data_IF_241234489037
#
_entry.id   IF_241234489037
#
_cell.length_a   1.000
_cell.length_b   1.000
_cell.length_c   1.000
_cell.angle_alpha   90.00
_cell.angle_beta   90.00
_cell.angle_gamma   90.00
#
_symmetry.space_group_name_H-M   'P 1'
#
loop_
_entity.id
_entity.type
_entity.pdbx_description
1 polymer ?
#
# COMPACT_ATOMS: atom_id res chain seq x y z
N UNK A 1 -9.77 13.61 -7.58
CA UNK A 1 -9.55 12.80 -6.22
C UNK A 1 -7.98 12.60 -5.77
N UNK A 2 -7.73 13.94 -5.79
CA UNK A 2 -5.86 13.09 -5.13
C UNK A 2 -5.93 13.45 -3.23
N UNK A 3 -6.23 12.45 -3.35
CA UNK A 3 -5.75 12.22 -1.86
C UNK A 3 -4.42 12.21 -2.13
N UNK A 4 -3.40 13.00 -1.77
CA UNK A 4 -1.82 13.55 -1.80
C UNK A 4 -1.70 13.21 -0.67
N UNK A 5 -1.05 12.03 -0.03
CA UNK A 5 -0.33 11.94 1.19
C UNK A 5 0.98 12.21 0.80
N UNK A 6 1.73 13.33 1.38
CA UNK A 6 2.68 13.92 1.56
C UNK A 6 3.39 12.66 2.75
N UNK A 7 4.95 12.20 2.14
CA UNK A 7 5.53 11.36 3.60
C UNK A 7 5.58 12.07 4.79
N UNK A 8 5.82 13.41 4.77
CA UNK A 8 6.01 14.41 6.09
C UNK A 8 4.83 13.85 6.95
N UNK A 9 3.69 13.85 6.42
CA UNK A 9 2.03 13.38 6.79
C UNK A 9 2.09 12.15 7.79
N UNK A 10 2.96 11.07 7.16
CA UNK A 10 2.88 9.77 7.63
C UNK A 10 4.00 10.19 8.84
N UNK A 11 5.13 10.67 7.89
CA UNK A 11 6.33 10.68 9.69
C UNK A 11 5.58 11.65 11.19
N UNK A 12 4.21 12.02 10.81
CA UNK A 12 3.71 12.63 12.27
C UNK A 12 2.37 11.86 12.57
N UNK A 13 2.45 10.62 12.27
CA UNK A 13 1.28 10.06 12.36
C UNK A 13 1.18 8.85 13.38
N UNK A 14 0.56 8.93 14.64
CA UNK A 14 0.37 7.51 15.25
C UNK A 14 -0.14 6.14 15.21
N UNK A 15 -1.13 6.42 14.36
CA UNK A 15 -1.92 5.20 13.49
C UNK A 15 -1.98 5.58 12.53
N UNK A 16 -1.76 4.50 11.41
CA UNK A 16 -2.22 4.37 9.91
C UNK A 16 -3.48 3.37 9.78
N UNK A 17 -4.34 4.40 9.16
CA UNK A 17 -5.56 3.09 8.52
C UNK A 17 -5.17 3.04 6.72
N UNK A 18 -4.70 2.00 6.64
CA UNK A 18 -4.63 1.48 5.28
C UNK A 18 -5.52 0.96 4.50
N UNK A 19 -6.28 1.43 3.91
CA UNK A 19 -7.39 1.18 2.52
C UNK A 19 -6.52 -0.01 1.46
N UNK A 20 -6.68 -1.03 0.97
CA UNK A 20 -6.17 -1.90 0.36
C UNK A 20 -7.11 -2.81 -0.58
N UNK A 21 -6.67 -2.05 -1.80
CA UNK A 21 -8.18 -2.49 -3.28
C UNK A 21 -7.32 -2.60 -4.39
N UNK A 22 -7.69 -1.64 -5.28
CA UNK A 22 -6.97 -1.66 -6.58
C UNK A 22 -5.33 -0.90 -6.57
N UNK A 23 -4.81 -1.28 -5.46
CA UNK A 23 -4.31 -0.42 -5.18
C UNK A 23 -2.30 -0.42 -5.78
N UNK A 24 -2.37 -1.44 -6.66
CA UNK A 24 -0.99 -1.43 -7.29
C UNK A 24 -1.36 -0.56 -8.73
N UNK A 25 -2.49 -0.06 -8.68
CA UNK A 25 -2.83 1.23 -10.27
C UNK A 25 -1.30 2.37 -9.44
N UNK A 26 -1.46 2.59 -8.76
CA UNK A 26 -0.48 3.76 -8.40
C UNK A 26 0.54 3.63 -7.40
N UNK A 27 1.95 4.29 -8.58
CA UNK A 27 3.68 4.19 -8.03
C UNK A 27 3.35 4.56 -6.79
N UNK A 28 3.16 5.83 -6.26
CA UNK A 28 2.84 6.84 -4.63
C UNK A 28 1.88 6.00 -3.61
N UNK A 29 0.69 4.98 -3.81
CA UNK A 29 0.22 3.95 -2.99
C UNK A 29 1.26 2.92 -2.37
N UNK A 30 2.35 2.27 -3.40
CA UNK A 30 3.19 1.37 -2.82
C UNK A 30 4.29 2.17 -2.10
N UNK A 31 4.94 3.10 -2.57
CA UNK A 31 5.72 4.08 -1.82
C UNK A 31 5.21 3.98 -0.44
N UNK A 32 4.03 4.34 -0.36
CA UNK A 32 3.48 4.85 1.31
C UNK A 32 3.26 3.33 1.92
N UNK A 33 3.08 2.61 1.22
CA UNK A 33 2.80 0.92 1.85
C UNK A 33 3.79 0.47 2.39
N UNK A 34 5.21 0.85 1.36
CA UNK A 34 6.96 0.55 2.59
C UNK A 34 7.04 1.47 3.52
N UNK A 35 6.71 2.99 3.34
CA UNK A 35 7.10 3.49 4.69
C UNK A 35 6.16 3.02 5.70
N UNK A 36 4.94 3.12 5.84
CA UNK A 36 3.79 2.17 6.90
C UNK A 36 4.32 0.96 7.29
N UNK A 37 4.82 0.09 6.27
CA UNK A 37 5.39 -1.20 6.95
C UNK A 37 6.91 -1.05 7.72
N UNK A 38 7.84 -0.07 6.80
CA UNK A 38 9.22 0.44 7.62
C UNK A 38 8.99 0.45 9.37
N UNK A 39 7.79 1.92 9.39
CA UNK A 39 7.34 2.42 10.53
C UNK A 39 6.57 0.95 11.41
N UNK A 40 6.27 0.52 11.18
CA UNK A 40 5.72 -0.28 11.95
C UNK A 40 6.76 -1.30 12.39
N UNK A 41 7.50 -2.09 11.39
CA UNK A 41 8.96 -2.79 11.71
C UNK A 41 9.94 -2.35 12.65
N UNK A 42 9.62 -0.76 12.40
CA UNK A 42 11.35 -0.03 13.26
C UNK A 42 10.59 0.01 14.99
N UNK A 43 9.11 0.85 14.62
CA UNK A 43 8.40 1.41 15.85
C UNK A 43 7.23 0.76 16.59
N UNK A 44 7.00 -0.20 15.92
CA UNK A 44 5.91 -1.14 16.17
C UNK A 44 4.45 -0.20 16.53
N UNK A 45 4.69 0.48 15.10
CA UNK A 45 3.44 1.48 15.39
C UNK A 45 2.26 0.73 14.40
N UNK A 46 0.97 0.56 15.40
CA UNK A 46 0.30 -0.25 14.78
C UNK A 46 -0.34 0.26 13.19
N UNK A 47 -0.62 -0.67 12.30
CA UNK A 47 -1.29 -0.79 11.47
C UNK A 47 -2.76 -1.37 11.34
N UNK A 48 -3.41 -0.62 10.73
CA UNK A 48 -4.83 -1.52 10.53
C UNK A 48 -5.37 -1.15 8.71
N UNK A 49 -5.35 -2.80 8.25
CA UNK A 49 -5.72 -3.09 6.51
C UNK A 49 -6.78 -2.87 6.61
N UNK A 50 -7.77 -2.20 5.67
CA UNK A 50 -9.24 -2.37 5.09
C UNK A 50 -8.67 -3.17 4.25
N UNK A 51 -9.43 -4.21 3.96
CA UNK A 51 -9.57 -4.75 2.46
C UNK A 51 -10.92 -4.25 1.84
N UNK A 52 -10.79 -3.90 0.59
CA UNK A 52 -11.58 -3.10 -0.37
C UNK A 52 -11.58 -4.11 -1.55
N UNK A 53 -13.03 -4.57 -1.64
CA UNK A 53 -13.15 -5.47 -2.39
C UNK A 53 -11.94 -6.19 -3.17
N UNK A 54 -11.25 -6.61 -2.27
CA UNK A 54 -10.09 -7.40 -2.42
C UNK A 54 -10.34 -8.68 -1.57
N UNK A 55 -9.91 -10.16 -1.24
CA UNK A 55 -9.36 -10.99 -0.84
C UNK A 55 -8.28 -10.54 -0.19
N UNK A 56 -8.56 -10.72 1.38
CA UNK A 56 -7.33 -10.76 2.42
C UNK A 56 -6.08 -11.34 2.23
N UNK A 57 -6.73 -12.63 1.75
CA UNK A 57 -5.45 -14.15 1.20
C UNK A 57 -4.76 -13.79 -0.09
N UNK A 58 -5.60 -13.07 -0.90
CA UNK A 58 -4.76 -12.71 -2.34
C UNK A 58 -3.81 -11.58 -2.22
N UNK A 59 -3.48 -10.38 -1.50
CA UNK A 59 -2.92 -9.51 -1.06
C UNK A 59 -1.77 -10.22 -0.27
N UNK A 60 -2.23 -11.03 0.75
CA UNK A 60 -0.78 -11.22 1.78
C UNK A 60 0.21 -12.15 0.82
N UNK A 61 -0.55 -13.39 0.19
CA UNK A 61 0.06 -14.49 -0.67
C UNK A 61 0.60 -13.68 -2.26
N UNK A 62 -0.07 -12.84 -2.36
CA UNK A 62 0.37 -11.95 -3.75
C UNK A 62 -0.27 -12.81 -5.05
N UNK A 63 -1.47 -13.44 -4.74
CA UNK A 63 -2.14 -14.09 -5.75
C UNK A 63 -3.40 -13.25 -6.95
N UNK A 64 -3.73 -14.20 -7.69
CA UNK A 64 -4.84 -13.61 -8.40
C UNK A 64 -4.43 -12.20 -8.97
N UNK A 65 -5.23 -11.08 -8.91
CA UNK A 65 -5.77 -9.87 -9.57
C UNK A 65 -4.75 -9.17 -8.72
N UNK A 66 -4.06 -8.98 -7.83
CA UNK A 66 -3.42 -8.44 -6.89
C UNK A 66 -1.66 -8.41 -7.65
N UNK A 67 -1.46 -9.78 -7.86
CA UNK A 67 -0.03 -10.00 -8.85
C UNK A 67 -0.24 -9.47 -9.88
N UNK A 68 -1.13 -9.63 -11.21
CA UNK A 68 -1.81 -8.97 -11.78
C UNK A 68 -1.08 -7.71 -11.57
N UNK A 69 -2.07 -7.12 -11.30
CA UNK A 69 -1.94 -5.43 -11.23
C UNK A 69 -0.81 -5.11 -10.77
N UNK A 70 0.30 -5.60 -9.69
CA UNK A 70 1.80 -5.36 -9.37
C UNK A 70 2.61 -5.58 -10.36
N UNK A 71 2.83 -6.33 -11.47
CA UNK A 71 3.28 -6.94 -12.29
C UNK A 71 2.60 -5.84 -13.55
N UNK A 72 1.91 -5.45 -13.41
CA UNK A 72 1.38 -4.14 -14.64
C UNK A 72 1.80 -2.94 -14.27
N UNK A 73 1.93 -2.33 -12.99
CA UNK A 73 2.51 -1.63 -12.16
C UNK A 73 4.23 -1.69 -12.60
N UNK A 74 5.22 -2.66 -12.23
CA UNK A 74 6.51 -3.09 -12.47
C UNK A 74 6.70 -2.44 -14.24
N UNK A 75 5.89 -3.32 -15.08
CA UNK A 75 5.75 -2.87 -16.50
C UNK A 75 5.76 -1.48 -16.55
N UNK A 76 4.82 -0.60 -16.48
CA UNK A 76 4.63 0.67 -16.48
C UNK A 76 5.49 1.48 -16.33
N UNK A 77 6.28 0.82 -14.72
CA UNK A 77 8.02 2.04 -14.51
C UNK A 77 9.16 1.65 -15.55
N UNK A 78 8.98 0.75 -16.46
CA UNK A 78 10.16 0.40 -17.30
C UNK A 78 10.40 1.32 -18.88
N UNK A 79 9.40 2.49 -18.63
CA UNK A 79 9.35 3.34 -19.89
C UNK A 79 9.63 4.74 -19.29
#
# INVERSE_FOLDING_TARGET
>A
MEVVGCPDALERSEKYLKVIGQFAASKWCLIELVVILEKNRANGHPVMPIFYKVNPSHVRKQEEKFAQALAEHEEKEIW
#
